data_IF_794109795497
#
_entry.id   IF_794109795497
#
_cell.length_a   1.000
_cell.length_b   1.000
_cell.length_c   1.000
_cell.angle_alpha   90.00
_cell.angle_beta   90.00
_cell.angle_gamma   90.00
#
_symmetry.space_group_name_H-M   'P 1'
#
loop_
_entity.id
_entity.type
_entity.pdbx_description
1 polymer ?
#
# COMPACT_ATOMS: atom_id res chain seq x y z
N UNK A 1 -9.67 45.66 -15.32
CA UNK A 1 -9.80 44.66 -15.93
C UNK A 1 -9.22 43.50 -16.54
N UNK A 2 -8.12 43.76 -17.26
CA UNK A 2 -6.84 43.13 -17.33
C UNK A 2 -5.54 42.93 -16.52
N UNK A 3 -5.57 43.52 -15.14
CA UNK A 3 -4.88 43.20 -14.03
C UNK A 3 -5.76 42.09 -13.51
N UNK A 4 -7.42 42.24 -13.19
CA UNK A 4 -7.63 40.62 -12.30
C UNK A 4 -7.59 39.24 -13.36
N UNK A 5 -7.86 39.58 -14.48
CA UNK A 5 -7.17 38.40 -15.55
C UNK A 5 -6.26 37.84 -15.41
N UNK A 6 -5.26 38.85 -15.53
CA UNK A 6 -4.07 38.15 -15.28
C UNK A 6 -3.40 37.62 -13.85
N UNK A 7 -4.26 38.20 -12.79
CA UNK A 7 -4.25 37.11 -11.26
C UNK A 7 -4.90 36.05 -11.55
N UNK A 8 -6.25 35.56 -11.71
CA UNK A 8 -6.80 34.48 -12.50
C UNK A 8 -5.99 33.54 -13.10
N UNK A 9 -5.49 33.84 -14.13
CA UNK A 9 -4.14 32.70 -14.71
C UNK A 9 -2.79 32.33 -13.93
N UNK A 10 -2.72 33.57 -13.10
CA UNK A 10 -1.45 32.84 -11.90
C UNK A 10 -2.13 32.29 -10.57
N UNK A 11 -3.47 32.03 -10.33
CA UNK A 11 -3.71 31.45 -9.80
C UNK A 11 -4.19 29.92 -10.04
N UNK A 12 -4.96 30.06 -11.34
CA UNK A 12 -4.86 28.35 -12.40
C UNK A 12 -4.20 27.89 -12.23
N UNK A 13 -2.75 28.72 -12.76
CA UNK A 13 -1.40 28.04 -12.28
C UNK A 13 -0.60 27.35 -11.58
N UNK A 14 -1.25 27.90 -10.37
CA UNK A 14 -0.70 27.56 -8.99
C UNK A 14 -1.29 26.49 -8.70
N UNK A 15 -2.50 26.58 -9.12
CA UNK A 15 -3.43 25.19 -9.01
C UNK A 15 -3.23 24.03 -9.61
N UNK A 16 -2.61 24.03 -10.50
CA UNK A 16 -2.30 22.88 -11.76
C UNK A 16 -0.86 22.42 -11.40
N UNK A 17 -0.03 23.49 -10.38
CA UNK A 17 1.17 22.84 -9.92
C UNK A 17 1.11 22.26 -9.07
N UNK A 18 -0.17 22.43 -7.78
CA UNK A 18 -0.01 21.69 -6.45
C UNK A 18 -0.58 20.49 -7.10
N UNK A 19 -1.52 20.17 -8.22
CA UNK A 19 -2.38 19.11 -8.54
C UNK A 19 -0.63 17.90 -9.22
N UNK A 20 0.23 18.64 -9.55
CA UNK A 20 1.54 17.79 -9.99
C UNK A 20 2.58 17.60 -8.90
N UNK A 21 2.23 17.49 -7.50
CA UNK A 21 2.65 16.84 -6.27
C UNK A 21 2.13 15.52 -6.12
N UNK A 22 3.28 14.89 -6.97
CA UNK A 22 3.30 13.28 -7.06
C UNK A 22 2.80 12.43 -5.81
N UNK A 23 1.84 11.88 -6.00
CA UNK A 23 1.50 10.96 -4.76
C UNK A 23 2.51 9.91 -5.54
N UNK A 24 3.33 9.83 -4.28
CA UNK A 24 4.21 8.24 -3.93
C UNK A 24 3.88 7.13 -4.18
N UNK A 25 2.87 6.66 -4.50
CA UNK A 25 2.11 5.10 -3.94
C UNK A 25 3.36 4.17 -3.79
N UNK A 26 3.17 3.24 -2.78
CA UNK A 26 3.99 2.20 -2.84
C UNK A 26 4.10 0.83 -3.78
N UNK A 27 5.37 0.61 -4.01
CA UNK A 27 5.46 -0.32 -4.86
C UNK A 27 4.67 -1.84 -3.88
N UNK A 28 4.08 -2.79 -4.74
CA UNK A 28 3.77 -3.96 -4.22
C UNK A 28 5.23 -4.43 -3.64
N UNK A 29 6.24 -4.59 -4.29
CA UNK A 29 7.34 -4.95 -3.65
C UNK A 29 8.40 -4.25 -2.75
N UNK A 30 7.40 -3.01 -2.31
CA UNK A 30 8.11 -2.17 -1.20
C UNK A 30 7.11 -2.69 -0.05
N UNK A 31 5.78 -2.93 -0.27
CA UNK A 31 4.57 -3.54 0.36
C UNK A 31 5.08 -4.81 1.07
N UNK A 32 6.10 -5.36 0.30
CA UNK A 32 5.65 -7.24 0.36
C UNK A 32 7.24 -6.98 1.29
N UNK A 33 8.33 -6.19 1.15
CA UNK A 33 9.34 -6.45 1.85
C UNK A 33 9.08 -5.51 3.52
N UNK A 34 8.52 -4.44 3.25
CA UNK A 34 7.65 -3.88 4.99
C UNK A 34 6.97 -4.96 5.50
N UNK A 35 6.05 -5.49 5.07
CA UNK A 35 4.95 -7.03 5.70
C UNK A 35 6.31 -7.83 6.04
N UNK A 36 6.90 -8.41 5.35
CA UNK A 36 8.29 -9.41 5.75
C UNK A 36 9.01 -8.43 6.76
N UNK A 37 9.46 -7.27 6.93
CA UNK A 37 9.99 -7.22 7.99
C UNK A 37 9.17 -6.82 9.73
N UNK A 38 8.01 -6.58 9.19
CA UNK A 38 7.13 -6.48 10.56
C UNK A 38 7.40 -8.03 11.00
N UNK A 39 7.08 -8.81 10.31
CA UNK A 39 6.41 -9.88 10.06
C UNK A 39 7.71 -10.73 11.07
N UNK A 40 9.17 -10.42 10.66
CA UNK A 40 10.17 -10.68 11.39
C UNK A 40 10.57 -10.15 12.93
N UNK A 41 9.90 -8.93 13.23
CA UNK A 41 9.66 -8.16 14.33
C UNK A 41 8.44 -8.81 15.02
N UNK A 42 7.26 -9.47 15.00
CA UNK A 42 6.22 -10.11 15.54
C UNK A 42 5.28 -9.06 15.51
N UNK A 43 5.15 -8.41 14.10
CA UNK A 43 4.38 -7.49 14.38
C UNK A 43 3.28 -7.90 13.17
N UNK A 44 2.49 -8.92 13.56
CA UNK A 44 2.07 -9.55 12.56
C UNK A 44 0.52 -9.03 12.31
N UNK A 45 -0.04 -8.28 12.87
CA UNK A 45 -1.24 -7.69 12.73
C UNK A 45 -0.65 -6.53 11.31
N UNK A 46 0.30 -5.64 11.49
CA UNK A 46 0.92 -4.46 10.67
C UNK A 46 1.22 -5.53 9.59
N UNK A 47 2.00 -6.70 9.27
CA UNK A 47 2.19 -7.62 8.44
C UNK A 47 1.06 -8.18 7.06
N UNK A 48 0.20 -8.50 7.58
CA UNK A 48 -0.84 -9.17 7.14
C UNK A 48 -1.60 -7.74 6.59
N UNK A 49 -1.85 -6.61 6.80
CA UNK A 49 -2.00 -5.44 6.47
C UNK A 49 -1.00 -5.23 5.34
N UNK A 50 0.14 -5.12 5.02
CA UNK A 50 0.85 -4.96 4.01
C UNK A 50 0.93 -6.21 3.21
N UNK A 51 0.66 -7.54 3.30
CA UNK A 51 0.42 -8.34 2.23
C UNK A 51 -0.70 -8.21 1.74
N UNK A 52 -2.02 -7.97 2.47
CA UNK A 52 -3.03 -7.66 2.11
C UNK A 52 -3.42 -6.69 0.94
N UNK A 53 -2.50 -5.40 0.82
CA UNK A 53 -2.78 -4.44 0.15
C UNK A 53 -1.54 -4.48 -1.34
N UNK A 54 -0.37 -6.05 -0.95
CA UNK A 54 0.14 -6.09 -2.39
C UNK A 54 -0.75 -7.15 -2.91
N UNK A 55 -1.52 -7.60 -2.65
CA UNK A 55 -2.64 -8.72 -3.23
C UNK A 55 -3.95 -7.77 -4.17
N UNK A 56 -4.14 -6.57 -2.91
CA UNK A 56 -5.41 -5.30 -3.66
C UNK A 56 -4.61 -4.93 -4.64
N UNK A 57 -3.36 -4.66 -4.96
CA UNK A 57 -2.59 -4.29 -6.13
C UNK A 57 -2.78 -4.73 -7.38
N UNK A 58 -3.14 -6.46 -6.78
CA UNK A 58 -3.36 -7.59 -8.54
C UNK A 58 -1.84 -8.09 -8.21
N UNK A 59 -0.74 -8.00 -7.65
CA UNK A 59 0.19 -8.78 -7.32
C UNK A 59 -0.03 -9.67 -6.46
N UNK A 60 -0.04 -10.81 -7.05
CA UNK A 60 -0.12 -12.48 -6.44
C UNK A 60 1.43 -13.30 -6.59
N UNK A 61 1.58 -13.70 -5.68
CA UNK A 61 2.86 -14.72 -5.65
C UNK A 61 2.33 -15.90 -4.29
N UNK A 62 3.30 -16.80 -4.64
CA UNK A 62 2.85 -18.09 -3.84
C UNK A 62 3.87 -17.30 -2.15
N UNK A 63 4.71 -16.68 -2.53
CA UNK A 63 5.76 -15.69 -1.47
C UNK A 63 4.48 -15.03 -0.45
N UNK A 64 3.82 -14.42 -1.55
CA UNK A 64 2.65 -13.25 -0.51
C UNK A 64 1.42 -14.25 0.24
N UNK A 65 1.29 -15.12 -0.79
CA UNK A 65 0.11 -16.02 0.03
C UNK A 65 0.67 -16.76 1.30
N UNK A 66 1.65 -17.56 1.39
CA UNK A 66 2.75 -18.23 1.88
C UNK A 66 2.97 -17.21 3.94
N UNK A 67 3.47 -16.05 3.42
CA UNK A 67 3.62 -14.88 4.56
C UNK A 67 2.52 -14.87 5.03
N UNK A 68 1.33 -14.41 4.22
CA UNK A 68 -0.04 -14.02 5.01
C UNK A 68 -0.40 -14.84 5.72
N UNK A 69 -0.70 -16.34 5.24
CA UNK A 69 -1.13 -16.97 5.69
C UNK A 69 -0.21 -17.46 7.51
N UNK A 70 1.07 -17.66 7.32
CA UNK A 70 2.22 -17.63 8.22
C UNK A 70 1.84 -16.38 9.31
N UNK A 71 1.40 -15.60 9.02
CA UNK A 71 0.87 -14.11 10.20
C UNK A 71 0.13 -14.23 10.25
N UNK A 72 -0.92 -14.77 9.76
CA UNK A 72 -2.50 -15.32 10.42
C UNK A 72 -2.31 -16.58 11.35
N UNK A 73 -1.90 -17.77 11.49
CA UNK A 73 -1.47 -18.73 11.73
C UNK A 73 -0.65 -18.06 12.90
N UNK A 74 0.29 -17.14 13.38
CA UNK A 74 0.96 -16.82 14.38
C UNK A 74 0.09 -15.98 15.64
N UNK A 75 -0.99 -15.30 15.38
CA UNK A 75 -2.22 -15.01 15.78
C UNK A 75 -3.45 -15.67 15.96
N UNK A 76 -3.10 -17.06 15.61
CA UNK A 76 -4.27 -18.08 16.12
C UNK A 76 -5.15 -17.96 15.16
N UNK A 77 -5.28 -17.22 13.97
CA UNK A 77 -6.59 -17.12 12.86
C UNK A 77 -6.46 -18.02 12.15
N UNK A 78 -7.11 -19.37 12.11
CA UNK A 78 -6.69 -20.55 11.43
C UNK A 78 -7.60 -20.69 10.19
N UNK A 79 -8.81 -19.91 10.77
CA UNK A 79 -9.78 -19.66 9.26
C UNK A 79 -9.32 -19.07 8.09
N UNK A 80 -8.20 -17.73 8.18
CA UNK A 80 -7.75 -17.05 7.32
C UNK A 80 -6.19 -17.85 6.65
N UNK A 81 -6.13 -18.52 7.43
CA UNK A 81 -4.60 -19.59 7.02
C UNK A 81 -4.50 -20.28 6.37
N UNK A 82 -5.62 -20.87 6.73
CA UNK A 82 -6.14 -22.13 5.60
C UNK A 82 -6.74 -21.75 3.98
N UNK A 83 -7.17 -20.26 4.26
CA UNK A 83 -7.82 -20.15 2.71
C UNK A 83 -6.41 -19.60 1.99
N UNK A 84 -5.14 -19.10 2.90
CA UNK A 84 -4.18 -18.70 1.98
C UNK A 84 -3.24 -19.80 1.58
N UNK A 85 -3.29 -20.75 1.84
CA UNK A 85 -2.37 -21.96 1.39
C UNK A 85 -3.26 -22.74 0.37
N UNK A 86 -4.21 -22.83 -0.12
CA UNK A 86 -5.34 -23.44 -1.36
C UNK A 86 -4.92 -22.02 -2.69
#
# INVERSE_FOLDING_TARGET
MKTMIRSSYRFVILVLFMASLSLNAQTPQQLFETGNSQYAQNNFEEAIKNYEKVLDSGYESAAVYYNLANANYKLNRIAPSVYNYE
#
